data_IF_251465772898
#
_entry.id   IF_251465772898
#
_cell.length_a   1.000
_cell.length_b   1.000
_cell.length_c   1.000
_cell.angle_alpha   90.00
_cell.angle_beta   90.00
_cell.angle_gamma   90.00
#
_symmetry.space_group_name_H-M   'P 1'
#
loop_
_entity.id
_entity.type
_entity.pdbx_description
1 polymer ?
#
# COMPACT_ATOMS: atom_id res chain seq x y z
N UNK A 1 -15.50 -44.18 3.57
CA UNK A 1 -15.52 -42.52 3.95
C UNK A 1 -16.17 -41.90 4.80
N UNK A 2 -15.05 -41.67 5.93
CA UNK A 2 -15.84 -40.94 7.17
C UNK A 2 -15.51 -39.12 7.62
N UNK A 3 -15.88 -38.46 8.36
CA UNK A 3 -16.00 -37.48 9.11
C UNK A 3 -14.42 -37.01 9.41
N UNK A 4 -13.84 -35.86 9.27
CA UNK A 4 -12.50 -35.93 9.32
C UNK A 4 -12.60 -35.98 11.45
N UNK A 5 -13.49 -35.21 11.81
CA UNK A 5 -13.58 -34.54 13.13
C UNK A 5 -14.37 -35.30 14.13
N UNK A 6 -15.32 -36.21 13.11
CA UNK A 6 -16.65 -36.69 13.98
C UNK A 6 -16.62 -38.01 14.17
N UNK A 7 -15.85 -39.19 12.57
CA UNK A 7 -15.58 -40.14 12.69
C UNK A 7 -17.05 -40.78 11.68
N UNK A 8 -18.45 -39.91 12.13
CA UNK A 8 -19.89 -40.30 11.66
C UNK A 8 -19.91 -39.88 9.58
N UNK A 9 -20.87 -40.60 8.76
CA UNK A 9 -20.98 -40.33 7.50
C UNK A 9 -21.04 -38.93 6.98
N UNK A 10 -20.01 -38.39 6.11
CA UNK A 10 -19.79 -37.19 5.59
C UNK A 10 -20.36 -36.52 5.05
N UNK A 11 -21.48 -35.34 4.84
CA UNK A 11 -22.08 -34.83 3.86
C UNK A 11 -21.45 -33.69 3.15
N UNK A 12 -20.56 -33.51 3.57
CA UNK A 12 -20.02 -32.04 2.76
C UNK A 12 -18.38 -32.47 3.09
N UNK A 13 -17.39 -31.46 1.54
CA UNK A 13 -16.28 -31.74 1.44
C UNK A 13 -16.24 -30.19 1.25
N UNK A 14 -14.58 -29.99 2.27
CA UNK A 14 -14.18 -29.00 1.63
C UNK A 14 -13.33 -28.69 0.59
N UNK A 15 -13.99 -27.58 -0.24
CA UNK A 15 -13.16 -27.18 -1.46
C UNK A 15 -11.78 -26.77 -1.69
N UNK A 16 -11.10 -26.40 -0.44
CA UNK A 16 -9.73 -26.50 -0.16
C UNK A 16 -8.71 -27.15 -0.07
N UNK A 17 -9.18 -28.23 0.85
CA UNK A 17 -8.54 -29.07 1.30
C UNK A 17 -8.72 -30.41 1.03
N UNK A 18 -9.72 -30.63 0.69
CA UNK A 18 -10.85 -31.67 0.27
C UNK A 18 -11.12 -32.62 1.51
N UNK A 19 -11.41 -32.19 2.73
CA UNK A 19 -11.58 -32.45 4.32
C UNK A 19 -13.36 -32.67 4.17
N UNK A 20 -13.63 -33.56 4.55
CA UNK A 20 -14.63 -34.45 4.68
C UNK A 20 -15.58 -33.64 6.13
N UNK A 21 -17.04 -33.60 5.95
CA UNK A 21 -17.42 -33.43 7.10
C UNK A 21 -18.89 -33.47 7.27
N UNK A 22 -18.90 -33.99 8.62
CA UNK A 22 -20.59 -34.79 8.73
C UNK A 22 -21.79 -34.00 9.20
N UNK A 23 -20.67 -32.33 9.37
CA UNK A 23 -22.18 -31.00 9.78
C UNK A 23 -21.45 -29.88 10.00
N UNK A 24 -22.47 -29.00 10.21
CA UNK A 24 -21.51 -27.36 10.13
C UNK A 24 -20.29 -27.15 11.84
N UNK A 25 -20.99 -27.77 12.45
CA UNK A 25 -19.69 -27.45 13.74
C UNK A 25 -18.53 -28.12 13.33
N UNK A 26 -18.56 -29.08 12.58
CA UNK A 26 -17.25 -30.17 11.93
C UNK A 26 -16.69 -29.30 11.03
N UNK A 27 -17.47 -28.69 9.78
CA UNK A 27 -16.95 -27.54 8.91
C UNK A 27 -15.89 -26.68 9.68
N UNK A 28 -16.56 -26.06 10.62
CA UNK A 28 -15.99 -24.47 11.63
C UNK A 28 -15.29 -25.37 12.62
N UNK A 29 -14.66 -26.89 13.16
CA UNK A 29 -14.21 -27.41 13.72
C UNK A 29 -12.65 -27.62 12.95
N UNK A 30 -12.61 -27.86 11.74
CA UNK A 30 -11.58 -28.36 11.10
C UNK A 30 -10.74 -27.08 10.17
N UNK A 31 -11.70 -25.98 9.68
CA UNK A 31 -11.64 -24.53 9.73
C UNK A 31 -10.51 -23.78 10.59
N UNK A 32 -10.63 -24.26 11.68
CA UNK A 32 -10.07 -24.08 12.79
C UNK A 32 -8.75 -24.43 12.91
N UNK A 33 -8.59 -25.84 13.12
CA UNK A 33 -7.63 -26.97 13.54
C UNK A 33 -6.66 -26.84 12.31
N UNK A 34 -6.98 -26.64 11.27
CA UNK A 34 -6.10 -26.87 10.03
C UNK A 34 -5.75 -25.13 9.25
N UNK A 35 -6.62 -24.43 10.16
CA UNK A 35 -6.57 -23.14 9.64
C UNK A 35 -6.39 -22.70 8.37
N UNK A 36 -7.52 -23.30 7.70
CA UNK A 36 -8.43 -23.20 6.57
C UNK A 36 -9.45 -22.75 6.15
N UNK A 37 -9.23 -21.22 4.94
CA UNK A 37 -10.02 -20.61 4.81
C UNK A 37 -11.60 -21.06 4.28
N UNK A 38 -11.46 -22.13 3.61
CA UNK A 38 -12.00 -23.47 3.05
C UNK A 38 -12.39 -22.34 1.22
N UNK A 39 -11.30 -21.60 1.57
CA UNK A 39 -11.48 -21.16 -0.32
C UNK A 39 -10.85 -22.10 -1.56
N UNK A 40 -11.79 -22.49 -2.61
CA UNK A 40 -10.87 -23.45 -3.30
C UNK A 40 -9.20 -22.53 -3.97
N UNK A 41 -8.22 -22.90 -4.12
CA UNK A 41 -7.49 -22.34 -4.89
C UNK A 41 -7.36 -22.66 -6.07
N UNK A 42 -7.76 -21.24 -6.98
CA UNK A 42 -7.87 -21.19 -8.48
C UNK A 42 -6.78 -21.77 -9.40
N UNK A 43 -5.54 -21.09 -8.58
CA UNK A 43 -4.09 -21.10 -9.30
C UNK A 43 -2.97 -22.26 -9.24
N UNK A 44 -3.80 -23.40 -8.25
CA UNK A 44 -3.16 -24.57 -7.81
C UNK A 44 -2.94 -25.40 -9.23
N UNK A 45 -0.98 -25.68 -9.04
CA UNK A 45 -0.50 -26.15 -10.52
C UNK A 45 -1.14 -27.61 -10.16
N UNK A 46 -1.29 -27.98 -11.52
CA UNK A 46 -1.83 -28.85 -12.04
C UNK A 46 -0.93 -29.83 -13.15
N UNK A 47 -0.25 -30.43 -13.00
CA UNK A 47 0.75 -31.00 -13.79
C UNK A 47 -0.17 -31.82 -15.34
N UNK A 48 0.62 -31.69 -16.27
CA UNK A 48 -0.13 -31.55 -17.93
C UNK A 48 -0.56 -33.16 -17.66
N UNK A 49 -0.18 -34.06 -17.12
CA UNK A 49 -0.21 -35.56 -16.81
C UNK A 49 -2.07 -35.76 -16.12
N UNK A 50 -2.57 -34.66 -15.26
CA UNK A 50 -3.76 -35.16 -14.55
C UNK A 50 -4.36 -33.82 -15.12
N UNK A 51 -4.29 -32.97 -16.33
CA UNK A 51 -5.18 -31.89 -16.85
C UNK A 51 -5.84 -32.24 -17.56
N UNK A 52 -7.66 -32.00 -16.98
CA UNK A 52 -8.54 -32.49 -17.42
C UNK A 52 -9.22 -31.38 -18.03
N UNK A 53 -10.55 -31.43 -19.40
CA UNK A 53 -11.34 -30.77 -19.38
C UNK A 53 -12.17 -30.18 -18.76
N UNK A 54 -12.00 -30.06 -17.28
CA UNK A 54 -12.72 -29.68 -16.06
C UNK A 54 -12.08 -28.50 -15.53
N UNK A 55 -10.42 -28.60 -15.78
CA UNK A 55 -9.31 -27.52 -15.09
C UNK A 55 -9.12 -26.90 -16.33
N UNK A 56 -9.30 -26.82 -17.19
CA UNK A 56 -9.80 -26.26 -18.58
C UNK A 56 -10.84 -25.20 -18.50
N UNK A 57 -11.84 -25.38 -18.35
CA UNK A 57 -13.44 -24.78 -17.77
C UNK A 57 -12.93 -23.86 -16.66
N UNK A 58 -12.60 -24.68 -15.68
CA UNK A 58 -12.08 -23.87 -14.03
C UNK A 58 -10.96 -22.41 -14.65
N UNK A 59 -9.81 -22.74 -15.50
CA UNK A 59 -9.28 -21.53 -15.79
C UNK A 59 -10.02 -20.40 -16.85
N UNK A 60 -11.02 -20.90 -17.61
CA UNK A 60 -11.65 -20.40 -18.65
C UNK A 60 -12.46 -19.24 -17.87
N UNK A 61 -12.98 -19.76 -16.52
CA UNK A 61 -14.16 -18.87 -16.06
C UNK A 61 -13.25 -18.21 -15.13
N UNK A 62 -12.05 -18.35 -15.00
CA UNK A 62 -11.24 -17.40 -14.20
C UNK A 62 -11.06 -16.62 -14.89
N UNK A 63 -10.70 -16.35 -16.28
CA UNK A 63 -9.67 -15.44 -17.25
C UNK A 63 -10.93 -14.20 -17.31
N UNK A 64 -12.58 -15.28 -17.48
CA UNK A 64 -13.88 -14.64 -17.60
C UNK A 64 -14.60 -13.51 -16.30
N UNK A 65 -14.03 -13.78 -15.06
CA UNK A 65 -14.33 -13.63 -13.86
C UNK A 65 -13.24 -11.79 -14.19
N UNK A 66 -12.11 -12.61 -14.13
CA UNK A 66 -11.20 -11.26 -14.22
C UNK A 66 -12.01 -10.37 -15.20
N UNK A 67 -11.98 -10.61 -16.29
CA UNK A 67 -12.30 -9.70 -17.08
C UNK A 67 -13.67 -8.98 -16.82
N UNK A 68 -14.42 -9.79 -16.11
CA UNK A 68 -15.75 -9.15 -15.55
C UNK A 68 -15.40 -8.33 -14.60
N UNK A 69 -14.12 -8.36 -13.82
CA UNK A 69 -13.77 -7.44 -12.73
C UNK A 69 -13.48 -6.07 -13.47
N UNK A 70 -12.53 -6.15 -13.93
CA UNK A 70 -12.01 -5.09 -14.61
C UNK A 70 -12.96 -4.46 -15.47
N UNK A 71 -14.23 -4.83 -16.23
CA UNK A 71 -15.13 -4.05 -16.60
C UNK A 71 -16.07 -3.47 -15.55
N UNK A 72 -16.54 -4.30 -14.57
CA UNK A 72 -17.20 -3.49 -13.59
C UNK A 72 -16.49 -2.33 -13.05
N UNK A 73 -15.28 -2.63 -12.62
CA UNK A 73 -13.89 -1.39 -12.21
C UNK A 73 -14.18 0.21 -13.39
N UNK A 74 -14.32 -0.91 -14.82
CA UNK A 74 -14.34 0.07 -15.76
C UNK A 74 -15.64 1.53 -15.38
N UNK A 75 -16.86 0.49 -14.86
CA UNK A 75 -17.71 0.65 -15.53
C UNK A 75 -18.75 1.77 -14.32
N UNK A 76 -17.71 1.19 -13.06
CA UNK A 76 -18.15 1.63 -11.30
C UNK A 76 -17.12 2.85 -10.87
N UNK A 77 -16.05 3.20 -12.13
CA UNK A 77 -14.75 4.06 -12.24
C UNK A 77 -15.54 5.23 -11.36
N UNK A 78 -16.28 6.09 -12.27
CA UNK A 78 -17.14 6.99 -11.44
C UNK A 78 -17.60 7.31 -9.89
N UNK A 79 -18.23 6.05 -10.01
CA UNK A 79 -18.14 5.78 -8.07
C UNK A 79 -17.48 5.21 -7.42
N UNK A 80 -15.93 4.94 -7.99
CA UNK A 80 -15.21 4.48 -7.05
C UNK A 80 -14.19 5.57 -7.25
N UNK A 81 -14.68 7.21 -7.61
CA UNK A 81 -13.62 7.84 -7.42
C UNK A 81 -12.12 7.74 -8.58
N UNK A 82 -12.21 6.80 -9.58
CA UNK A 82 -11.03 6.50 -10.34
C UNK A 82 -11.20 6.99 -11.63
N UNK A 83 -12.78 7.32 -12.46
CA UNK A 83 -12.80 7.90 -13.56
C UNK A 83 -13.57 9.44 -12.52
N UNK A 84 -13.18 9.94 -11.68
CA UNK A 84 -13.00 11.63 -12.00
C UNK A 84 -12.79 11.69 -13.11
N UNK A 85 -13.63 12.61 -13.88
CA UNK A 85 -13.54 13.34 -15.18
C UNK A 85 -12.26 14.14 -14.74
N UNK A 86 -11.40 13.63 -15.62
CA UNK A 86 -9.47 14.02 -15.70
C UNK A 86 -9.69 15.83 -15.06
N UNK A 87 -9.11 15.85 -13.99
CA UNK A 87 -8.67 17.63 -13.35
C UNK A 87 -9.91 17.71 -12.22
N UNK A 88 -10.67 17.18 -11.74
CA UNK A 88 -11.36 17.73 -10.69
C UNK A 88 -11.11 16.76 -9.30
N UNK A 89 -10.26 17.65 -8.55
CA UNK A 89 -9.88 17.18 -7.41
C UNK A 89 -10.89 18.14 -6.21
N UNK A 90 -11.66 17.61 -4.95
CA UNK A 90 -12.39 18.46 -4.51
C UNK A 90 -11.81 19.70 -3.87
N UNK A 91 -12.11 20.62 -3.82
CA UNK A 91 -11.75 21.75 -3.77
C UNK A 91 -10.14 21.82 -2.23
N UNK A 92 -10.82 21.52 -1.10
CA UNK A 92 -9.83 21.21 -0.37
C UNK A 92 -8.71 20.67 -0.60
N UNK A 93 -8.67 19.53 -1.30
CA UNK A 93 -7.70 18.85 -1.59
C UNK A 93 -6.14 19.43 -2.80
N UNK A 94 -7.74 20.28 -3.76
CA UNK A 94 -6.49 21.06 -4.77
C UNK A 94 -5.85 21.87 -3.94
N UNK A 95 -6.46 23.00 -3.16
CA UNK A 95 -5.45 23.90 -2.40
C UNK A 95 -4.65 22.74 -2.05
N UNK A 96 -4.73 21.90 -0.92
CA UNK A 96 -3.71 21.16 -0.56
C UNK A 96 -2.52 20.62 -1.68
N UNK A 97 -2.94 20.13 -3.01
CA UNK A 97 -1.97 20.13 -4.05
C UNK A 97 -0.99 21.38 -4.23
N UNK A 98 -1.83 22.32 -4.66
CA UNK A 98 -1.80 23.62 -4.73
C UNK A 98 -0.67 24.17 -4.00
N UNK A 99 -0.90 24.12 -2.57
CA UNK A 99 0.04 25.01 -1.35
C UNK A 99 1.58 23.67 -1.47
N UNK A 100 1.48 22.54 -1.84
CA UNK A 100 2.22 21.35 -1.10
C UNK A 100 3.40 21.47 -2.54
N UNK A 101 2.81 21.85 -3.76
CA UNK A 101 3.46 22.33 -4.82
C UNK A 101 4.61 23.00 -4.76
N UNK A 102 3.73 24.75 -4.41
CA UNK A 102 4.15 26.21 -4.15
C UNK A 102 5.71 25.67 -2.68
N UNK A 103 5.99 25.18 -1.88
CA UNK A 103 6.67 24.25 -1.39
C UNK A 103 7.66 23.58 -1.99
N UNK A 104 7.76 22.69 -3.79
CA UNK A 104 8.23 22.01 -4.17
C UNK A 104 7.63 20.86 -3.90
N UNK A 105 6.67 20.32 -3.53
CA UNK A 105 6.70 19.28 -3.00
C UNK A 105 5.73 18.32 -3.80
N UNK A 106 5.86 17.03 -4.30
CA UNK A 106 4.61 16.44 -5.25
C UNK A 106 3.71 15.49 -4.79
N UNK A 107 2.88 16.31 -4.33
CA UNK A 107 1.73 15.10 -3.72
C UNK A 107 0.64 15.20 -4.48
N UNK A 108 0.91 13.31 -5.13
CA UNK A 108 -0.52 13.28 -5.67
C UNK A 108 -1.39 12.18 -4.58
N UNK A 109 -2.68 12.16 -5.27
CA UNK A 109 -3.69 11.28 -4.42
C UNK A 109 -4.19 10.27 -5.22
N UNK A 110 -4.23 9.40 -4.32
CA UNK A 110 -5.17 7.51 -4.99
C UNK A 110 -6.44 8.01 -4.92
N UNK A 111 -7.20 7.60 -5.96
CA UNK A 111 -8.66 7.20 -5.31
C UNK A 111 -9.80 6.88 -4.64
N UNK A 112 -10.34 7.30 -4.45
CA UNK A 112 -11.38 7.16 -3.03
C UNK A 112 -11.38 5.52 -2.12
N UNK A 113 -11.62 4.58 -3.21
CA UNK A 113 -11.71 2.94 -3.23
C UNK A 113 -10.22 2.85 -2.04
N UNK A 114 -9.09 3.80 -2.45
CA UNK A 114 -7.65 2.88 -1.73
C UNK A 114 -8.10 3.37 0.30
N UNK A 115 -7.69 2.56 1.04
CA UNK A 115 -7.09 2.03 2.27
C UNK A 115 -6.54 3.69 3.18
N UNK A 116 -5.42 3.83 2.54
CA UNK A 116 -4.67 5.20 2.24
C UNK A 116 -5.56 6.41 1.88
N UNK A 117 -6.29 6.49 1.23
CA UNK A 117 -6.80 7.19 0.95
C UNK A 117 -8.20 7.83 1.83
N UNK A 118 -8.91 6.97 2.10
CA UNK A 118 -9.63 6.87 3.91
C UNK A 118 -9.09 7.73 4.99
N UNK A 119 -7.82 6.97 5.14
CA UNK A 119 -7.35 7.02 6.65
C UNK A 119 -6.58 8.62 6.15
N UNK A 120 -6.24 9.10 5.10
CA UNK A 120 -5.54 10.92 4.81
C UNK A 120 -6.46 11.91 5.98
N UNK A 121 -6.10 12.55 6.34
CA UNK A 121 -6.48 13.44 7.39
C UNK A 121 -5.46 14.73 6.92
N UNK A 122 -5.00 14.56 6.36
CA UNK A 122 -4.00 15.85 5.75
C UNK A 122 -4.74 17.46 5.19
N UNK A 123 -4.36 18.19 5.79
CA UNK A 123 -5.62 19.69 5.42
C UNK A 123 -4.42 20.63 5.14
N UNK A 124 -4.92 21.92 4.34
CA UNK A 124 -4.24 23.10 4.33
C UNK A 124 -4.84 24.18 4.93
N UNK A 125 -4.46 24.84 6.27
CA UNK A 125 -4.87 26.44 6.29
C UNK A 125 -4.38 27.30 5.75
N UNK A 126 -5.69 27.55 5.21
CA UNK A 126 -5.14 29.05 4.36
C UNK A 126 -4.94 30.29 5.32
N UNK A 127 -5.44 30.34 6.51
CA UNK A 127 -5.30 31.51 7.15
C UNK A 127 -3.68 31.68 7.85
N UNK A 128 -3.29 30.54 8.26
CA UNK A 128 -1.92 30.58 8.80
C UNK A 128 -0.86 29.81 7.72
N UNK A 129 -1.36 29.53 6.30
CA UNK A 129 -0.79 29.27 5.49
C UNK A 129 0.21 27.86 5.93
N UNK A 130 -0.11 27.12 6.18
CA UNK A 130 0.47 26.13 7.09
C UNK A 130 -0.90 25.05 6.92
N UNK A 131 0.10 23.65 6.39
CA UNK A 131 0.17 22.44 5.95
C UNK A 131 0.00 21.57 6.74
N UNK A 132 -1.10 21.05 7.91
CA UNK A 132 -1.51 19.96 8.45
C UNK A 132 -1.27 18.26 7.52
N UNK A 133 -0.16 17.79 8.03
CA UNK A 133 -0.17 16.76 7.71
C UNK A 133 -0.44 14.86 8.71
N UNK A 134 -0.95 14.40 7.71
CA UNK A 134 -1.14 13.13 8.73
C UNK A 134 0.53 12.27 8.18
N UNK A 135 1.21 11.40 9.16
CA UNK A 135 2.09 10.79 8.91
C UNK A 135 2.04 9.71 10.03
N UNK A 136 2.68 8.73 8.63
CA UNK A 136 2.81 7.22 9.23
C UNK A 136 3.90 7.32 9.68
N UNK A 137 4.37 6.52 11.01
CA UNK A 137 5.24 6.22 11.11
C UNK A 137 5.58 4.36 11.45
N UNK A 138 6.92 3.70 10.53
CA UNK A 138 7.11 2.48 10.64
C UNK A 138 7.96 1.97 11.33
N UNK A 139 8.05 1.87 12.23
CA UNK A 139 9.13 0.83 13.17
C UNK A 139 9.13 -0.53 12.58
N UNK A 140 10.70 -0.93 12.42
CA UNK A 140 10.83 -1.52 10.86
C UNK A 140 10.83 -2.96 12.16
N UNK A 141 11.91 -2.92 13.04
CA UNK A 141 12.18 -4.05 13.83
C UNK A 141 11.08 -4.30 15.11
N UNK A 142 10.07 -3.38 15.22
CA UNK A 142 9.37 -3.37 16.29
C UNK A 142 7.70 -4.23 15.44
N UNK A 143 7.98 -4.18 13.98
CA UNK A 143 6.70 -4.04 12.97
C UNK A 143 5.40 -3.17 13.21
N UNK A 144 5.43 -1.95 14.04
CA UNK A 144 4.58 -1.47 14.50
C UNK A 144 4.23 -0.11 13.69
N UNK A 145 2.82 -0.01 12.91
CA UNK A 145 2.82 1.41 12.27
C UNK A 145 1.78 2.22 13.24
N UNK A 146 2.58 3.47 13.04
CA UNK A 146 1.41 4.78 14.18
C UNK A 146 1.41 5.88 13.02
N UNK A 147 0.33 6.36 13.57
CA UNK A 147 -0.38 7.35 12.65
C UNK A 147 -0.89 8.69 13.27
N UNK A 148 -0.02 9.45 13.28
CA UNK A 148 -0.43 10.97 13.46
C UNK A 148 -1.12 12.09 12.68
N UNK A 149 -2.12 12.85 12.94
CA UNK A 149 -3.38 13.23 12.32
C UNK A 149 -3.02 14.38 12.25
N UNK A 150 -2.39 14.81 12.80
CA UNK A 150 -2.18 16.70 13.16
C UNK A 150 -0.45 17.16 13.29
N UNK A 151 0.39 16.61 12.41
CA UNK A 151 1.83 17.42 12.50
C UNK A 151 1.35 18.98 11.59
N UNK A 152 1.73 20.22 12.22
CA UNK A 152 2.19 21.29 11.22
C UNK A 152 3.52 20.87 10.76
N UNK A 153 3.35 21.52 9.79
CA UNK A 153 4.84 21.34 8.77
C UNK A 153 6.07 22.29 9.25
N UNK A 154 5.90 23.25 10.25
CA UNK A 154 6.80 23.97 10.53
C UNK A 154 7.68 23.02 12.06
N UNK A 155 7.22 22.13 12.49
CA UNK A 155 7.75 21.51 13.63
C UNK A 155 9.43 21.02 13.04
N UNK A 156 10.33 20.40 13.57
CA UNK A 156 11.07 19.33 13.49
C UNK A 156 11.09 18.14 13.42
N UNK A 157 11.14 17.11 12.47
CA UNK A 157 11.14 15.93 12.32
C UNK A 157 11.61 15.25 14.02
N UNK A 158 12.46 15.43 14.68
CA UNK A 158 13.04 15.43 15.79
C UNK A 158 12.30 15.29 17.01
N UNK A 159 11.50 16.79 17.08
CA UNK A 159 10.35 16.91 17.97
C UNK A 159 9.20 15.45 17.42
N UNK A 160 8.92 15.27 16.73
CA UNK A 160 7.58 14.90 16.02
C UNK A 160 7.82 13.02 16.58
N UNK A 161 9.12 12.94 16.56
CA UNK A 161 9.24 11.63 16.33
C UNK A 161 9.78 11.50 18.24
N UNK A 162 10.18 12.62 18.84
CA UNK A 162 10.31 12.21 20.44
C UNK A 162 9.16 12.11 20.73
N UNK A 163 7.77 12.62 20.62
CA UNK A 163 6.70 12.54 20.97
C UNK A 163 6.09 10.72 20.73
N UNK A 164 7.12 10.25 20.16
CA UNK A 164 6.77 8.74 20.02
C UNK A 164 7.51 7.85 20.77
N UNK A 165 8.53 8.12 20.74
CA UNK A 165 10.28 7.79 21.92
C UNK A 165 10.01 8.15 23.13
N UNK A 166 9.19 9.29 23.85
CA UNK A 166 8.97 9.50 25.37
C UNK A 166 8.27 8.79 25.79
N UNK A 167 8.48 8.15 26.78
CA UNK A 167 8.05 6.98 27.49
C UNK A 167 6.71 7.49 28.13
N UNK A 168 6.87 8.76 28.80
CA UNK A 168 5.98 9.49 29.22
C UNK A 168 4.33 9.55 28.02
N UNK A 169 4.92 9.92 26.63
CA UNK A 169 3.57 10.45 25.67
C UNK A 169 3.43 9.22 25.34
N UNK A 170 4.18 8.36 24.93
CA UNK A 170 3.93 7.11 24.30
C UNK A 170 2.88 5.83 25.11
N UNK A 171 1.81 5.41 24.40
CA UNK A 171 0.82 4.82 24.66
C UNK A 171 1.12 3.47 24.75
N UNK A 172 0.65 3.09 26.18
CA UNK A 172 1.17 2.00 27.17
C UNK A 172 1.41 1.17 25.87
N UNK A 173 0.74 0.76 25.19
CA UNK A 173 1.11 -0.53 24.21
C UNK A 173 2.00 -0.72 23.02
N UNK A 174 2.84 0.26 22.67
CA UNK A 174 3.52 0.51 22.35
C UNK A 174 4.96 0.39 22.83
N UNK A 175 5.13 0.92 24.30
CA UNK A 175 6.09 1.02 25.08
C UNK A 175 7.30 -0.18 24.98
N UNK A 176 6.24 -1.64 25.70
CA UNK A 176 7.28 -2.65 25.40
C UNK A 176 7.50 -2.92 23.92
N UNK A 177 7.30 -2.56 22.86
CA UNK A 177 7.95 -2.38 21.69
C UNK A 177 8.78 -1.61 20.94
N UNK A 178 8.50 -0.61 21.82
CA UNK A 178 9.61 0.41 20.89
C UNK A 178 10.78 0.33 22.11
N UNK A 179 11.05 0.03 23.30
CA UNK A 179 12.15 0.01 23.93
C UNK A 179 13.49 0.16 23.50
N UNK A 180 13.73 -0.77 22.27
CA UNK A 180 15.22 -0.76 21.79
C UNK A 180 14.97 0.53 21.17
N UNK A 181 13.84 1.43 20.63
CA UNK A 181 14.23 2.62 19.96
C UNK A 181 14.33 3.95 21.23
N UNK A 182 13.78 3.19 22.21
CA UNK A 182 13.47 4.67 23.22
C UNK A 182 15.06 4.69 24.45
N UNK A 183 15.63 3.44 24.30
CA UNK A 183 16.94 3.11 25.07
C UNK A 183 18.20 4.46 23.85
N UNK A 184 18.35 4.18 22.57
CA UNK A 184 18.91 4.98 22.12
C UNK A 184 18.66 5.89 21.58
N UNK A 185 17.48 6.58 21.88
CA UNK A 185 16.83 7.78 21.70
C UNK A 185 17.22 8.76 19.74
N UNK A 186 16.58 10.14 20.12
CA UNK A 186 16.27 10.59 18.57
C UNK A 186 17.60 10.00 17.77
N UNK A 187 18.45 10.53 18.58
CA UNK A 187 20.13 10.29 18.32
C UNK A 187 20.47 9.11 17.44
N UNK A 188 20.04 7.96 17.89
CA UNK A 188 20.60 6.88 17.56
C UNK A 188 19.63 6.39 16.59
N UNK A 189 18.38 6.90 16.09
CA UNK A 189 17.87 6.38 15.01
C UNK A 189 17.75 7.15 13.70
N UNK A 190 17.78 6.51 12.57
CA UNK A 190 17.45 7.14 11.40
C UNK A 190 16.46 7.28 10.74
N UNK A 191 15.54 8.13 9.89
CA UNK A 191 14.47 8.59 9.22
C UNK A 191 14.32 8.08 7.83
N UNK A 192 13.82 7.36 7.18
CA UNK A 192 14.21 6.96 6.12
C UNK A 192 12.94 7.17 5.21
N UNK A 193 12.60 7.87 4.32
CA UNK A 193 11.28 7.94 3.16
C UNK A 193 11.61 6.70 1.96
N UNK A 194 10.12 6.25 1.64
CA UNK A 194 11.00 5.57 0.42
C UNK A 194 9.82 6.10 -0.89
N UNK A 195 11.32 5.79 -1.76
CA UNK A 195 11.53 6.66 -3.26
C UNK A 195 10.56 6.22 -3.58
N UNK A 196 9.21 7.26 -4.05
CA UNK A 196 7.99 6.62 -5.20
C UNK A 196 8.52 6.51 -6.64
N UNK A 197 8.17 5.48 -6.93
CA UNK A 197 8.54 4.63 -8.34
C UNK A 197 10.16 4.10 -8.29
N UNK A 198 10.57 4.17 -7.51
CA UNK A 198 12.07 2.94 -6.90
C UNK A 198 11.60 1.94 -6.29
N UNK A 199 12.00 1.00 -6.65
CA UNK A 199 11.74 -0.39 -5.89
C UNK A 199 12.81 -0.16 -4.71
N UNK A 200 12.81 -0.35 -3.60
CA UNK A 200 13.64 -0.89 -2.29
C UNK A 200 15.05 0.65 -2.74
N UNK A 201 14.15 1.51 -2.32
CA UNK A 201 15.25 2.84 -2.63
C UNK A 201 14.41 4.15 -1.33
N UNK A 202 15.26 4.69 -0.75
CA UNK A 202 14.91 5.26 -0.05
C UNK A 202 15.30 7.00 0.33
N UNK A 203 14.97 8.24 0.89
CA UNK A 203 16.02 9.07 1.11
C UNK A 203 16.12 9.18 2.83
N UNK A 204 17.29 9.61 2.91
CA UNK A 204 17.81 10.02 4.54
C UNK A 204 17.49 11.11 5.00
N UNK A 205 16.29 11.15 5.82
CA UNK A 205 15.53 12.64 6.01
C UNK A 205 16.38 12.87 7.42
N UNK A 206 16.62 14.23 7.40
CA UNK A 206 17.40 15.11 8.39
C UNK A 206 16.55 15.50 9.82
N UNK A 207 16.62 14.95 11.11
CA UNK A 207 16.07 14.78 12.16
C UNK A 207 15.71 16.60 12.66
N UNK A 208 17.09 17.26 12.55
CA UNK A 208 16.78 18.59 12.66
C UNK A 208 16.39 19.52 11.98
N UNK A 209 16.10 19.31 10.49
CA UNK A 209 14.99 20.20 9.93
C UNK A 209 14.04 19.51 9.93
N UNK A 210 13.02 20.57 9.95
CA UNK A 210 11.52 20.78 9.50
C UNK A 210 10.92 19.61 8.46
N UNK A 211 10.08 19.73 8.57
CA UNK A 211 9.01 18.37 8.08
C UNK A 211 8.69 19.09 6.72
N UNK A 212 8.70 20.63 6.55
CA UNK A 212 8.63 20.94 4.93
C UNK A 212 9.75 20.77 4.04
N UNK A 213 11.37 21.47 5.19
CA UNK A 213 12.58 21.36 4.45
C UNK A 213 12.86 19.47 4.16
N UNK A 214 12.24 18.78 4.85
CA UNK A 214 12.65 17.40 4.20
C UNK A 214 11.32 16.59 3.19
N UNK A 215 10.41 17.22 3.07
CA UNK A 215 9.66 16.73 1.99
C UNK A 215 9.74 17.67 0.48
N UNK A 216 11.02 18.81 1.16
CA UNK A 216 10.75 19.82 -0.43
C UNK A 216 11.93 18.65 -1.58
N UNK A 217 11.37 18.67 -3.01
CA UNK A 217 11.55 18.49 -3.97
C UNK A 217 11.58 17.05 -3.38
N UNK A 218 10.64 16.27 -2.72
CA UNK A 218 10.01 15.25 -2.98
C UNK A 218 8.52 14.84 -3.27
N UNK A 219 7.91 13.74 -3.65
CA UNK A 219 7.53 13.08 -4.13
C UNK A 219 6.75 12.29 -3.13
N UNK A 220 5.02 12.76 -2.90
CA UNK A 220 4.39 12.03 -1.87
C UNK A 220 3.17 11.59 -2.26
N UNK A 221 3.14 10.48 -1.96
CA UNK A 221 1.59 9.78 -1.97
C UNK A 221 0.81 9.81 -1.02
N UNK A 222 -0.33 10.41 -0.93
CA UNK A 222 -1.53 10.48 -0.21
C UNK A 222 -0.55 11.52 1.24
N UNK A 223 0.10 10.82 1.46
CA UNK A 223 0.90 11.68 2.62
C UNK A 223 1.97 10.74 3.31
N UNK A 224 2.81 11.67 4.04
CA UNK A 224 4.23 10.69 4.34
C UNK A 224 4.34 9.68 4.94
N UNK A 225 5.29 8.62 4.44
CA UNK A 225 5.49 7.62 5.19
C UNK A 225 7.30 7.25 5.51
N UNK A 226 6.92 7.54 6.73
CA UNK A 226 8.26 6.89 7.15
C UNK A 226 9.28 6.27 7.99
N UNK A 227 10.06 5.58 7.42
CA UNK A 227 10.31 3.93 7.93
C UNK A 227 11.39 4.28 9.40
N UNK A 228 11.47 4.11 10.67
CA UNK A 228 12.13 4.27 11.55
C UNK A 228 13.61 3.17 11.69
N UNK A 229 14.62 3.55 11.92
CA UNK A 229 15.40 2.78 11.90
C UNK A 229 16.44 2.69 12.64
N UNK A 230 17.17 2.17 13.30
CA UNK A 230 18.22 2.47 14.49
C UNK A 230 19.39 2.25 13.18
N UNK A 231 19.93 3.13 13.71
CA UNK A 231 21.63 3.54 13.02
C UNK A 231 22.56 2.23 11.99
N UNK A 232 22.30 1.61 13.07
CA UNK A 232 23.01 0.24 12.82
C UNK A 232 22.28 -0.78 11.30
N UNK A 233 21.19 -0.40 11.86
CA UNK A 233 20.50 -1.32 10.28
C UNK A 233 20.31 -0.46 9.48
N UNK A 234 20.95 0.92 9.07
CA UNK A 234 21.10 1.79 7.88
C UNK A 234 21.34 1.21 6.91
N UNK A 235 22.62 0.43 6.84
CA UNK A 235 23.09 0.05 5.81
C UNK A 235 22.22 -0.93 5.38
N UNK A 236 21.29 -1.52 5.42
CA UNK A 236 20.51 -2.20 4.47
C UNK A 236 19.71 -2.38 3.54
N UNK A 237 19.45 -0.58 3.41
CA UNK A 237 18.64 0.51 2.78
C UNK A 237 20.02 0.90 1.72
N UNK A 238 19.11 0.96 0.41
CA UNK A 238 19.76 1.32 -0.49
C UNK A 238 19.39 3.06 -0.15
N UNK A 239 20.13 4.31 0.05
CA UNK A 239 20.19 5.43 0.29
C UNK A 239 20.27 6.34 -0.42
N UNK A 240 19.41 7.11 -1.62
CA UNK A 240 19.37 7.77 -2.68
C UNK A 240 20.31 9.56 -1.86
N UNK A 241 21.21 9.68 -2.78
CA UNK A 241 21.52 10.99 -1.96
C UNK A 241 20.67 11.95 -2.59
N UNK A 242 20.45 13.17 -2.47
CA UNK A 242 19.76 14.11 -2.66
C UNK A 242 19.90 14.56 -4.17
N UNK A 243 20.61 14.25 -5.07
CA UNK A 243 20.99 14.55 -6.47
C UNK A 243 20.02 14.18 -7.47
N UNK A 244 19.60 15.43 -8.16
CA UNK A 244 18.12 15.18 -9.21
C UNK A 244 18.65 14.05 -10.25
N UNK A 245 19.26 12.55 -10.03
CA UNK A 245 19.17 12.09 -11.32
C UNK A 245 18.11 11.89 -12.05
N UNK A 246 18.07 12.90 -12.91
CA UNK A 246 17.19 12.78 -14.58
C UNK A 246 16.65 11.19 -14.84
N UNK A 247 15.12 11.34 -14.40
CA UNK A 247 14.16 10.19 -14.90
C UNK A 247 14.89 9.23 -16.02
N UNK A 248 15.55 8.41 -15.84
CA UNK A 248 15.16 7.08 -16.82
C UNK A 248 13.74 6.50 -16.85
N UNK A 249 12.97 7.23 -18.10
CA UNK A 249 12.17 6.83 -18.56
C UNK A 249 11.90 5.47 -19.12
N UNK A 250 11.63 4.43 -18.27
CA UNK A 250 11.54 3.23 -18.66
C UNK A 250 10.17 2.93 -18.75
N UNK A 251 10.20 3.16 -20.31
CA UNK A 251 8.95 3.25 -21.09
C UNK A 251 8.76 1.37 -21.16
N UNK A 252 7.32 1.21 -21.34
CA UNK A 252 6.70 0.16 -21.30
C UNK A 252 7.16 -0.60 -22.56
N UNK A 253 7.61 -2.10 -22.24
CA UNK A 253 7.93 -2.46 -23.00
C UNK A 253 7.38 -2.55 -24.60
N UNK A 254 8.09 -2.75 -25.88
CA UNK A 254 7.39 -2.17 -26.80
C UNK A 254 6.27 -3.46 -27.41
N UNK A 255 6.71 -4.44 -26.62
CA UNK A 255 5.06 -5.62 -27.09
C UNK A 255 3.83 -4.97 -26.61
N UNK A 256 3.81 -3.73 -25.79
CA UNK A 256 2.35 -3.52 -25.87
C UNK A 256 2.05 -2.20 -26.60
N UNK A 257 2.92 -1.81 -27.65
CA UNK A 257 2.71 -1.12 -28.44
C UNK A 257 2.23 -1.39 -30.08
N UNK A 258 2.12 -2.57 -30.08
CA UNK A 258 1.46 -3.26 -31.57
C UNK A 258 -0.44 -3.18 -31.11
N UNK A 259 -0.94 -1.68 -31.75
CA UNK A 259 -2.54 -1.89 -31.79
C UNK A 259 -2.47 -2.43 -33.28
N UNK A 260 -3.02 -3.39 -33.59
CA UNK A 260 -3.14 -3.84 -35.01
C UNK A 260 -4.50 -3.29 -35.69
N UNK A 261 -4.86 -1.90 -36.15
CA UNK A 261 -6.06 -1.09 -36.26
C UNK A 261 -5.42 0.45 -37.32
N UNK A 262 -4.81 0.17 -38.11
CA UNK A 262 -5.21 1.37 -38.99
C UNK A 262 -4.71 0.79 -40.41
N UNK A 263 -5.54 0.23 -41.12
CA UNK A 263 -5.89 0.02 -42.49
C UNK A 263 -6.35 1.04 -43.04
N UNK A 264 -5.92 2.07 -43.10
CA UNK A 264 -6.10 3.56 -44.62
C UNK A 264 -5.89 2.78 -45.56
N UNK A 265 -7.56 2.63 -46.49
CA UNK A 265 -7.68 1.84 -48.05
C UNK A 265 -8.02 3.22 -48.40
N UNK A 266 -7.09 4.17 -49.08
CA UNK A 266 -7.77 4.99 -50.20
C UNK A 266 -6.74 5.39 -51.28
N UNK A 267 -7.26 4.90 -52.53
CA UNK A 267 -6.82 5.52 -53.84
C UNK A 267 -5.50 5.26 -54.79
N UNK A 268 -6.45 4.06 -55.72
CA UNK A 268 -4.73 4.10 -57.05
C UNK A 268 -5.77 3.38 -57.91
N UNK A 269 -6.65 4.47 -58.91
CA UNK A 269 -6.78 4.37 -60.40
C UNK A 269 -8.29 5.42 -60.55
#
# INVERSE_FOLDING_TARGET
RKCFQCGKEPKYCCPRCSTRSCSLPCVKLHKRNQECDGIRDKTAYVPLSDFTDLDLLSDYRFLEESTRVVDTAHRSGSTLGVAARRGFLPGHLHKLQTASRQKGIQLKFLPKCFTKRRENTSWYDIKEKCTYWHIVWEFVDAKVKVHDKRIPETDTLGECLDRHLNTDTCSADLRPKLAMYQAGGSKATCVLMAVEGKHASYYQLDISATVEDNLKGKAILEYPTFVVVPRDHVSSYKIVGNDVEKQEVTGLPSFFSSNPNVSSDSSGE
#
